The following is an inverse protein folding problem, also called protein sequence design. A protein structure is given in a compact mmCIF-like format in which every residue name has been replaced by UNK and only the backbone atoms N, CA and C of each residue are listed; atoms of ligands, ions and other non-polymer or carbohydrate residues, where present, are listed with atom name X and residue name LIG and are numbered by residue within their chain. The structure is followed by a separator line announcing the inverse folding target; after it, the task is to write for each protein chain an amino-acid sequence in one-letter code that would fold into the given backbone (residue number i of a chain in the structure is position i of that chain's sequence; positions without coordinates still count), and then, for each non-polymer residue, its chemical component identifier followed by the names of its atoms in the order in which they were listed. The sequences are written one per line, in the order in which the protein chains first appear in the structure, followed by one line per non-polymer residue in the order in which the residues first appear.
data_IF_627640971367
#
_entry.id   IF_627640971367
#
_cell.length_a   1.000
_cell.length_b   1.000
_cell.length_c   1.000
_cell.angle_alpha   90.00
_cell.angle_beta   90.00
_cell.angle_gamma   90.00
#
_symmetry.space_group_name_H-M   'P 1'
#
loop_
_entity.id
_entity.type
_entity.pdbx_description
1 polymer ?
#
# COMPACT_ATOMS: atom_id res chain seq x y z
N UNK A 1 -25.14 -4.67 -3.74
CA UNK A 1 -24.09 -4.54 -3.21
C UNK A 1 -22.66 -4.53 -4.13
N UNK A 2 -22.20 -3.54 -3.40
CA UNK A 2 -20.77 -3.51 -4.65
C UNK A 2 -19.93 -4.76 -4.69
N UNK A 3 -18.89 -5.03 -5.38
CA UNK A 3 -17.95 -6.02 -5.42
C UNK A 3 -16.89 -6.27 -4.20
N UNK A 4 -16.66 -6.63 -3.58
CA UNK A 4 -15.26 -6.81 -2.96
C UNK A 4 -14.44 -7.54 -2.97
N UNK A 5 -13.05 -7.22 -3.58
CA UNK A 5 -12.63 -6.02 -3.20
C UNK A 5 -12.85 -4.97 -4.63
N UNK A 6 -12.47 -3.45 -4.50
CA UNK A 6 -13.02 -2.67 -5.08
C UNK A 6 -12.59 -3.28 -6.48
N UNK A 7 -12.79 -2.95 -7.76
CA UNK A 7 -12.72 -3.29 -8.89
C UNK A 7 -11.31 -2.80 -9.43
N UNK A 8 -10.37 -1.44 -9.00
CA UNK A 8 -9.73 -0.86 -8.90
C UNK A 8 -9.06 -1.77 -8.00
N UNK A 9 -8.74 -2.01 -6.79
CA UNK A 9 -8.06 -2.97 -6.18
C UNK A 9 -7.53 -4.28 -6.79
N UNK A 10 -8.43 -4.57 -7.27
CA UNK A 10 -7.60 -6.24 -8.34
C UNK A 10 -7.13 -5.66 -9.75
N UNK A 11 -7.60 -4.57 -10.41
CA UNK A 11 -6.59 -4.17 -11.29
C UNK A 11 -5.26 -3.56 -10.93
N UNK A 12 -5.35 -2.78 -9.80
CA UNK A 12 -4.19 -2.47 -9.24
C UNK A 12 -3.05 -3.81 -8.87
N UNK A 13 -3.59 -4.55 -8.22
CA UNK A 13 -2.96 -5.94 -7.73
C UNK A 13 -2.17 -6.94 -9.21
N UNK A 14 -3.44 -7.01 -10.58
CA UNK A 14 -2.61 -7.22 -11.77
C UNK A 14 -1.93 -6.50 -12.22
N UNK A 15 -1.72 -4.98 -12.31
CA UNK A 15 -0.70 -4.47 -12.66
C UNK A 15 0.59 -4.42 -12.18
N UNK A 16 0.71 -4.78 -10.78
CA UNK A 16 1.97 -4.59 -10.06
C UNK A 16 2.45 -5.93 -10.86
N UNK A 17 1.64 -7.52 -10.36
CA UNK A 17 2.40 -8.46 -10.34
C UNK A 17 3.17 -9.08 -11.10
N UNK A 18 3.25 -8.38 -12.55
CA UNK A 18 4.32 -9.14 -13.64
C UNK A 18 5.48 -8.11 -13.70
N UNK A 19 5.17 -6.98 -12.82
CA UNK A 19 6.18 -6.16 -12.42
C UNK A 19 7.20 -7.12 -11.03
N UNK A 20 6.26 -7.58 -10.27
CA UNK A 20 7.14 -8.45 -8.89
C UNK A 20 7.57 -9.57 -9.65
N UNK A 21 7.43 -10.61 -10.27
CA UNK A 21 7.63 -11.28 -11.19
C UNK A 21 8.92 -11.18 -11.83
N UNK A 22 9.04 -10.32 -12.49
CA UNK A 22 9.94 -9.22 -13.53
C UNK A 22 11.09 -9.52 -12.18
N UNK A 23 11.12 -8.78 -11.58
CA UNK A 23 12.11 -8.20 -10.53
C UNK A 23 12.28 -9.21 -9.32
N UNK A 24 11.74 -10.79 -8.90
CA UNK A 24 11.97 -11.97 -8.78
C UNK A 24 13.06 -12.94 -9.55
N UNK A 25 12.53 -12.68 -10.46
CA UNK A 25 13.31 -13.86 -11.89
C UNK A 25 13.96 -12.70 -13.23
N UNK A 26 14.91 -11.73 -13.15
CA UNK A 26 15.11 -11.23 -14.33
C UNK A 26 15.66 -11.97 -15.12
N UNK A 27 15.44 -11.85 -16.64
CA UNK A 27 16.20 -12.22 -17.37
C UNK A 27 17.60 -12.03 -17.69
N UNK A 28 18.11 -13.17 -17.85
CA UNK A 28 19.74 -13.32 -17.87
C UNK A 28 20.19 -12.21 -18.95
N UNK A 29 19.54 -12.04 -20.03
CA UNK A 29 20.14 -11.04 -20.74
C UNK A 29 20.10 -9.91 -21.04
N UNK A 30 19.94 -9.26 -19.85
CA UNK A 30 19.59 -7.77 -19.26
C UNK A 30 20.68 -7.49 -18.63
N UNK A 31 21.07 -5.99 -18.92
CA UNK A 31 21.86 -5.45 -18.38
C UNK A 31 22.26 -4.96 -16.69
N UNK A 32 23.10 -4.72 -16.04
CA UNK A 32 22.86 -4.41 -14.75
C UNK A 32 22.16 -2.96 -14.45
N UNK A 33 22.12 -2.28 -15.48
CA UNK A 33 22.03 -1.00 -15.36
C UNK A 33 20.28 -1.15 -15.19
N UNK A 34 20.00 -1.98 -16.53
CA UNK A 34 18.19 -2.03 -16.72
C UNK A 34 17.66 -2.55 -15.87
N UNK A 35 17.87 -3.67 -14.92
CA UNK A 35 17.65 -4.37 -13.91
C UNK A 35 17.22 -3.44 -12.83
N UNK A 36 18.49 -2.07 -12.14
CA UNK A 36 18.34 -1.43 -11.28
C UNK A 36 17.56 -0.22 -11.76
N UNK A 37 17.20 -0.52 -13.17
CA UNK A 37 16.04 0.86 -13.30
C UNK A 37 14.90 0.52 -13.04
N UNK A 38 14.34 -0.81 -13.64
CA UNK A 38 13.47 -1.57 -13.27
C UNK A 38 12.92 -1.80 -11.66
N UNK A 39 14.27 -2.08 -11.00
CA UNK A 39 13.69 -2.42 -9.19
C UNK A 39 13.44 -1.06 -8.79
N UNK A 40 14.38 0.38 -9.33
CA UNK A 40 13.79 1.28 -8.62
C UNK A 40 12.38 1.87 -9.18
N UNK A 41 11.79 1.51 -10.50
CA UNK A 41 10.25 1.72 -10.95
C UNK A 41 9.50 0.41 -10.13
N UNK A 42 10.05 -0.21 -10.03
CA UNK A 42 9.38 -1.40 -9.04
C UNK A 42 8.62 -0.96 -7.29
N UNK A 43 9.99 -0.50 -6.93
CA UNK A 43 10.02 0.50 -5.43
C UNK A 43 8.86 1.66 -5.52
N UNK A 44 8.56 2.13 -6.73
CA UNK A 44 8.02 3.77 -6.86
C UNK A 44 5.98 3.21 -7.00
N UNK A 45 6.23 1.58 -8.04
CA UNK A 45 5.25 1.05 -7.99
C UNK A 45 4.46 0.89 -7.25
N UNK A 46 5.82 -0.27 -5.67
CA UNK A 46 4.92 -0.82 -4.75
C UNK A 46 4.22 0.49 -3.88
N UNK A 47 4.61 1.45 -3.59
CA UNK A 47 5.07 2.62 -2.71
C UNK A 47 2.95 3.15 -3.56
N UNK A 48 2.93 3.14 -4.34
CA UNK A 48 2.00 4.08 -5.54
C UNK A 48 0.46 2.83 -4.89
N UNK A 49 1.19 1.55 -5.50
CA UNK A 49 -0.40 0.49 -5.10
C UNK A 49 -0.23 0.77 -3.55
N UNK A 50 0.16 0.46 -2.31
CA UNK A 50 -0.40 0.69 -1.12
C UNK A 50 -1.20 1.88 -1.07
N UNK A 51 -0.65 2.81 -1.11
CA UNK A 51 -1.37 4.27 -1.52
C UNK A 51 -2.71 4.13 -1.83
N UNK A 52 -2.82 3.86 -3.13
CA UNK A 52 -4.29 3.40 -3.66
C UNK A 52 -5.09 2.44 -3.50
N UNK A 53 -4.86 1.06 -3.03
CA UNK A 53 -5.26 0.17 -1.55
C UNK A 53 -6.13 0.88 -0.84
N UNK A 54 -5.33 1.46 -0.10
CA UNK A 54 -5.98 2.04 1.43
C UNK A 54 -6.79 3.14 0.75
N UNK A 55 -6.81 3.94 0.15
CA UNK A 55 -7.45 4.80 -0.67
C UNK A 55 -9.06 3.98 -0.96
N UNK A 56 -9.05 2.89 -1.87
CA UNK A 56 -9.69 2.38 -2.54
C UNK A 56 -10.59 1.54 -1.71
N UNK A 57 -10.13 1.08 -0.36
CA UNK A 57 -10.81 0.24 0.74
C UNK A 57 -11.27 0.88 1.20
N UNK A 58 -10.87 2.26 2.27
CA UNK A 58 -11.03 3.32 2.60
C UNK A 58 -12.35 4.11 2.08
N UNK A 59 -12.60 4.59 0.76
CA UNK A 59 -13.76 4.76 0.48
C UNK A 59 -15.00 3.82 0.35
N UNK A 60 -14.93 2.32 -0.51
CA UNK A 60 -15.76 1.30 -0.22
C UNK A 60 -16.26 0.80 0.57
N UNK A 61 -15.40 1.08 2.09
CA UNK A 61 -16.02 0.81 3.26
C UNK A 61 -16.95 2.08 3.50
N UNK A 62 -16.23 3.61 3.45
CA UNK A 62 -17.36 3.98 3.99
C UNK A 62 -18.77 4.36 2.77
N UNK A 63 -18.74 4.14 1.63
CA UNK A 63 -19.63 4.21 0.93
C UNK A 63 -20.36 3.03 0.83
N UNK A 64 -20.06 1.54 1.51
CA UNK A 64 -21.13 0.87 1.66
C UNK A 64 -21.41 0.87 3.85
N UNK A 65 -20.64 1.50 4.35
CA UNK A 65 -21.32 1.69 5.64
C UNK A 65 -22.25 3.14 6.15
N UNK A 66 -22.25 4.04 4.80
CA UNK A 66 -22.74 4.93 5.74
C UNK A 66 -23.70 5.47 4.16
N UNK A 67 -25.01 6.75 4.36
CA UNK A 67 -25.55 6.99 3.34
C UNK A 67 -25.62 8.37 3.00
N UNK A 68 -26.39 9.03 2.37
CA UNK A 68 -26.88 10.62 1.98
C UNK A 68 -25.50 11.56 2.65
N UNK A 69 -26.17 12.84 3.25
CA UNK A 69 -25.13 14.00 3.60
C UNK A 69 -23.82 13.18 4.47
N UNK A 70 -24.10 12.27 5.44
CA UNK A 70 -23.26 11.70 6.23
C UNK A 70 -21.93 11.07 5.13
N UNK A 71 -22.36 10.10 3.74
CA UNK A 71 -21.56 10.19 3.24
C UNK A 71 -20.57 10.99 2.46
N UNK A 72 -21.07 11.94 2.21
CA UNK A 72 -20.35 12.84 1.55
C UNK A 72 -19.78 13.45 1.99
N UNK A 73 -20.08 13.89 3.47
CA UNK A 73 -19.21 14.48 4.27
C UNK A 73 -18.06 13.64 4.93
N UNK A 74 -18.18 11.92 4.95
CA UNK A 74 -17.03 11.48 4.88
C UNK A 74 -15.91 11.11 3.80
N UNK A 75 -16.37 11.46 2.90
CA UNK A 75 -15.57 11.14 1.28
C UNK A 75 -15.13 12.17 1.40
N UNK A 76 -15.33 13.66 1.71
CA UNK A 76 -14.64 14.75 1.28
C UNK A 76 -13.18 15.10 2.26
N UNK A 77 -13.19 13.92 3.60
CA UNK A 77 -12.15 13.78 4.05
C UNK A 77 -11.08 13.05 3.75
N UNK A 78 -11.74 11.83 2.74
CA UNK A 78 -10.56 10.55 2.06
C UNK A 78 -10.47 12.06 0.97
N UNK A 79 -9.31 12.78 0.99
CA UNK A 79 -8.57 13.40 -0.01
C UNK A 79 -7.36 12.38 -0.56
N UNK A 80 -7.31 12.54 -1.92
CA UNK A 80 -6.25 11.53 -2.30
C UNK A 80 -4.78 12.16 -1.42
N UNK A 81 -3.96 11.41 -1.60
CA UNK A 81 -2.56 11.73 -1.04
C UNK A 81 -1.81 11.97 -0.35
N UNK A 82 -1.87 11.36 0.94
CA UNK A 82 -0.82 11.20 2.03
C UNK A 82 0.20 10.18 1.49
N UNK A 83 1.05 10.20 1.37
CA UNK A 83 2.11 8.58 1.40
C UNK A 83 1.80 7.47 1.91
N UNK A 84 1.87 6.49 2.08
CA UNK A 84 1.54 5.45 3.07
C UNK A 84 2.85 5.08 4.03
N UNK A 85 3.27 5.98 4.83
CA UNK A 85 4.23 6.03 6.30
C UNK A 85 3.29 5.07 7.15
N UNK A 86 3.87 5.03 8.04
CA UNK A 86 2.92 3.99 9.41
C UNK A 86 2.13 5.56 10.04
N UNK A 87 2.50 6.07 9.99
CA UNK A 87 1.78 7.38 10.86
C UNK A 87 0.69 7.75 9.83
N UNK A 88 0.99 7.68 8.84
CA UNK A 88 -0.12 8.06 7.73
C UNK A 88 -1.47 7.01 7.57
N UNK A 89 -0.46 5.56 7.46
CA UNK A 89 -2.16 4.50 7.31
C UNK A 89 -2.89 4.65 9.12
N UNK A 90 -1.97 4.71 9.87
CA UNK A 90 -2.61 4.59 11.16
C UNK A 90 -3.57 5.71 11.39
N UNK A 91 -3.29 6.98 11.34
CA UNK A 91 -3.98 8.19 11.09
C UNK A 91 -5.49 8.06 10.68
N UNK A 92 -4.96 7.23 9.38
CA UNK A 92 -6.49 7.13 8.75
C UNK A 92 -7.43 6.18 8.92
N UNK A 93 -6.74 5.05 9.86
CA UNK A 93 -7.39 4.26 10.69
C UNK A 93 -8.10 4.51 12.01
N UNK A 94 -7.33 5.88 12.35
CA UNK A 94 -8.30 5.82 13.76
C UNK A 94 -9.08 6.73 13.63
N UNK A 95 -9.50 7.73 12.35
CA UNK A 95 -10.57 8.32 11.48
C UNK A 95 -12.25 7.44 11.27
N UNK A 96 -11.57 6.15 11.39
CA UNK A 96 -13.12 4.83 11.60
C UNK A 96 -13.35 5.27 12.97
N UNK A 97 -12.58 5.22 13.77
CA UNK A 97 -13.36 5.42 15.01
C UNK A 97 -12.96 3.64 15.69
N UNK A 98 -13.54 3.41 16.72
CA UNK A 98 -13.72 2.56 17.01
C UNK A 98 -11.48 1.77 17.73
N UNK A 99 -11.66 0.53 17.28
CA UNK A 99 -10.39 -0.47 17.60
C UNK A 99 -9.56 -0.19 16.21
N UNK A 100 -9.74 0.29 15.18
CA UNK A 100 -9.25 0.06 13.73
C UNK A 100 -7.77 0.57 14.20
N UNK A 101 -7.49 1.58 14.62
CA UNK A 101 -6.44 2.37 15.18
C UNK A 101 -5.23 1.09 15.61
N UNK A 102 -6.09 0.87 17.19
CA UNK A 102 -5.35 -0.34 17.67
C UNK A 102 -5.05 -1.51 17.04
N UNK A 103 -5.87 -2.40 16.25
CA UNK A 103 -5.16 -3.21 15.39
C UNK A 103 -4.67 -3.17 14.29
N UNK A 104 -4.49 -1.65 13.84
CA UNK A 104 -3.17 -1.28 13.03
C UNK A 104 -1.81 -1.23 13.28
N UNK A 105 -1.72 -0.76 14.50
CA UNK A 105 -0.88 -0.61 15.45
C UNK A 105 -0.14 -1.70 15.45
N UNK A 106 -0.85 -2.66 16.21
CA UNK A 106 -0.73 -4.54 16.49
C UNK A 106 0.02 -5.06 15.46
N UNK A 107 -0.90 -4.85 14.30
CA UNK A 107 0.11 -5.47 13.28
C UNK A 107 1.49 -4.93 12.86
N UNK A 108 1.77 -3.54 12.88
CA UNK A 108 2.36 -2.59 12.71
C UNK A 108 3.90 -3.31 13.51
N UNK A 109 3.39 -3.14 14.52
CA UNK A 109 4.63 -3.31 16.16
C UNK A 109 4.50 -4.87 16.40
N UNK A 110 4.21 -6.04 15.22
CA UNK A 110 4.40 -7.49 15.38
C UNK A 110 5.84 -7.40 14.52
N UNK A 111 6.41 -8.84 15.10
CA UNK A 111 7.63 -8.62 14.53
C UNK A 111 8.71 -7.98 14.61
N UNK A 112 8.96 -7.47 15.99
CA UNK A 112 9.77 -6.59 16.09
C UNK A 112 9.69 -5.32 15.23
N UNK A 113 8.17 -4.77 14.98
CA UNK A 113 8.05 -3.67 13.86
C UNK A 113 8.26 -3.62 12.48
N UNK A 114 8.54 -5.09 11.57
CA UNK A 114 8.99 -5.49 10.62
C UNK A 114 8.32 -4.95 9.56
N UNK A 115 7.21 -4.58 10.08
CA UNK A 115 6.07 -3.93 8.47
C UNK A 115 6.21 -2.44 9.15
N UNK A 116 6.66 -1.92 9.98
CA UNK A 116 6.72 -0.33 10.35
C UNK A 116 8.13 -0.11 9.68
N UNK A 117 8.99 -0.50 9.87
CA UNK A 117 10.18 -0.29 9.64
C UNK A 117 10.56 -0.62 7.42
N UNK A 118 9.89 -1.60 7.55
CA UNK A 118 10.13 -1.85 5.87
C UNK A 118 9.21 -0.63 5.20
N UNK A 119 7.88 -0.46 5.64
CA UNK A 119 7.30 0.52 5.71
C UNK A 119 7.99 1.87 5.13
N UNK A 120 8.87 2.19 6.40
CA UNK A 120 9.27 3.80 6.54
C UNK A 120 10.48 3.59 5.10
N UNK A 121 11.05 2.79 5.28
CA UNK A 121 11.88 2.67 4.32
C UNK A 121 11.37 2.62 2.86
N UNK A 122 10.39 1.91 2.77
CA UNK A 122 9.79 1.94 1.35
C UNK A 122 9.39 3.43 0.76
N UNK A 123 8.55 4.17 1.52
CA UNK A 123 8.61 5.70 1.46
C UNK A 123 9.88 6.63 1.55
N UNK A 124 10.41 6.06 2.07
CA UNK A 124 11.92 7.01 2.11
C UNK A 124 12.73 6.43 0.88
N UNK A 125 12.57 5.73 0.71
CA UNK A 125 12.99 5.13 -1.46
C UNK A 125 12.33 5.82 -2.35
N UNK A 126 11.01 5.25 -2.29
CA UNK A 126 10.45 6.21 -3.14
C UNK A 126 10.99 8.28 -3.33
N UNK A 127 10.67 8.45 -1.96
CA UNK A 127 11.24 10.02 -2.24
C UNK A 127 12.73 10.44 -2.68
N UNK A 128 13.74 9.28 -2.46
CA UNK A 128 15.07 9.37 -2.86
C UNK A 128 15.24 9.02 -4.51
N UNK A 129 14.51 7.89 -5.29
CA UNK A 129 14.01 7.99 -6.49
C UNK A 129 13.62 9.24 -7.27
N UNK A 130 12.60 9.61 -6.39
CA UNK A 130 11.89 11.03 -7.20
C UNK A 130 13.10 12.00 -6.83
N UNK A 131 14.02 11.75 -6.17
CA UNK A 131 15.29 13.08 -6.12
C UNK A 131 16.46 12.03 -7.16
N UNK A 132 16.44 11.49 -7.45
CA UNK A 132 17.28 10.77 -8.33
C UNK A 132 18.64 10.22 -7.44
N UNK A 133 18.37 9.71 -6.16
CA UNK A 133 19.13 9.14 -5.57
C UNK A 133 18.63 7.76 -5.38
N UNK A 134 19.63 6.84 -5.11
CA UNK A 134 18.80 4.91 -5.23
C UNK A 134 20.12 4.34 -4.07
N UNK A 135 20.78 4.83 -3.65
CA UNK A 135 21.85 3.94 -2.76
C UNK A 135 21.24 2.98 -1.96
N UNK A 136 21.94 1.30 -1.84
CA UNK A 136 21.02 0.64 -0.71
C UNK A 136 19.87 0.57 -1.23
N UNK A 137 19.40 0.23 -2.11
CA UNK A 137 18.12 -0.63 -2.57
C UNK A 137 18.70 -1.51 -3.79
N UNK A 138 18.38 -2.99 -3.61
CA UNK A 138 18.87 -4.67 -3.95
C UNK A 138 17.39 -4.81 -4.27
N UNK A 139 17.77 -5.75 -5.42
CA UNK A 139 16.25 -6.55 -5.99
C UNK A 139 15.78 -7.29 -5.01
N UNK A 140 16.56 -8.26 -3.62
CA UNK A 140 16.12 -9.20 -2.53
C UNK A 140 15.04 -7.75 -1.89
N UNK A 141 15.83 -6.65 -1.34
CA UNK A 141 14.83 -5.81 -0.53
C UNK A 141 13.84 -5.68 -1.19
N UNK A 142 13.80 -4.95 -2.41
CA UNK A 142 12.68 -4.63 -3.27
C UNK A 142 11.31 -5.93 -3.37
N UNK A 143 11.51 -7.05 -3.22
CA UNK A 143 11.06 -7.75 -3.44
C UNK A 143 10.38 -8.22 -1.74
N UNK A 144 11.06 -7.85 -0.32
CA UNK A 144 10.60 -7.63 0.58
C UNK A 144 9.76 -6.77 1.03
N UNK A 145 9.94 -5.52 0.50
CA UNK A 145 9.29 -4.25 0.61
C UNK A 145 7.88 -4.61 0.09
N UNK A 146 7.86 -5.58 -1.37
CA UNK A 146 6.78 -5.44 -2.38
C UNK A 146 5.75 -6.32 -1.11
N UNK A 147 6.53 -7.59 -0.27
CA UNK A 147 5.80 -8.56 0.53
C UNK A 147 4.94 -8.51 1.61
N UNK A 148 6.11 -7.24 2.50
CA UNK A 148 5.29 -5.98 3.38
C UNK A 148 4.10 -5.56 2.75
N UNK A 149 4.10 -4.29 1.80
CA UNK A 149 3.29 -3.83 1.11
C UNK A 149 2.05 -4.68 0.90
N UNK A 150 2.00 -5.92 0.65
CA UNK A 150 0.50 -7.03 0.03
C UNK A 150 0.20 -6.85 1.47
N UNK A 151 1.13 -7.55 2.78
CA UNK A 151 0.57 -7.81 3.92
C UNK A 151 -0.45 -6.93 4.84
N UNK A 152 0.02 -5.07 4.15
CA UNK A 152 -0.56 -4.12 4.92
C UNK A 152 -1.90 -4.45 4.08
N UNK A 153 -1.55 -4.55 2.58
CA UNK A 153 -2.64 -3.62 1.73
C UNK A 153 -3.98 -5.13 2.08
N UNK A 154 -3.45 -5.84 2.46
CA UNK A 154 -4.63 -7.46 2.71
C UNK A 154 -5.25 -7.07 4.07
N UNK A 155 -4.18 -6.60 5.35
CA UNK A 155 -5.28 -5.90 6.73
C UNK A 155 -6.35 -4.60 5.86
N UNK A 156 -5.74 -4.02 5.22
CA UNK A 156 -7.11 -2.98 4.80
C UNK A 156 -8.27 -3.49 4.10
N UNK A 157 -8.01 -4.35 3.06
CA UNK A 157 -8.89 -5.80 2.56
C UNK A 157 -9.85 -6.26 3.28
N UNK A 158 -9.20 -6.77 4.65
CA UNK A 158 -9.70 -7.83 5.33
C UNK A 158 -10.67 -7.09 6.63
N UNK A 159 -9.87 -5.62 6.50
CA UNK A 159 -10.48 -4.45 8.24
C UNK A 159 -12.03 -3.92 7.39
N UNK A 160 -11.67 -3.21 6.41
CA UNK A 160 -12.43 -2.50 5.29
C UNK A 160 -13.35 -2.68 4.41
N UNK A 161 -14.02 -4.64 4.80
CA UNK A 161 -14.72 -4.63 3.94
C UNK A 161 -16.26 -4.59 4.36
N UNK A 162 -16.88 -3.79 3.82
CA UNK A 162 -18.43 -3.17 3.86
C UNK A 162 -19.20 -4.45 4.21
N UNK A 163 -19.18 -5.58 3.58
CA UNK A 163 -19.96 -6.45 3.79
C UNK A 163 -19.60 -7.72 4.94
N UNK A 164 -18.87 -7.16 6.01
CA UNK A 164 -18.75 -7.71 6.99
C UNK A 164 -19.16 -7.08 8.01
N UNK A 165 -19.63 -7.34 9.01
CA UNK A 165 -20.82 -6.73 10.11
C UNK A 165 -20.03 -6.02 10.61
#
# INVERSE_FOLDING_TARGET
MSSWPPREVVRLRQDIEPLAEWVKNPPGERTDDEKIWLVRFFVVRICGYLEQVTFECARAYIDGKSGGPVRVFSQSWITRTKNPSPDNIISLAGRFGGDFEARLRDLLDADDQRLSRELSFLVNRRHQIAHGQSEGLNRSKAVVLYECALEIADWFLDNLNPNRP
#
